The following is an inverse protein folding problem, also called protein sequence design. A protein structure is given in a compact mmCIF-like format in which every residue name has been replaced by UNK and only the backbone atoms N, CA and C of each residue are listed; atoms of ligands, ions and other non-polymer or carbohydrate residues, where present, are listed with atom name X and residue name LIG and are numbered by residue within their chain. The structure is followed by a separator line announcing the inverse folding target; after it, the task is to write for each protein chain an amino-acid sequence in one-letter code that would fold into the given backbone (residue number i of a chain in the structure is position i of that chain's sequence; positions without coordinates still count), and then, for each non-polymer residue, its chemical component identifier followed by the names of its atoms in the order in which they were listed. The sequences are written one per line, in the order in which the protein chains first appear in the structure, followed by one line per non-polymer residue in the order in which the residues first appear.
data_IF_948977344514
#
_entry.id   IF_948977344514
#
_cell.length_a   1.000
_cell.length_b   1.000
_cell.length_c   1.000
_cell.angle_alpha   90.00
_cell.angle_beta   90.00
_cell.angle_gamma   90.00
#
_symmetry.space_group_name_H-M   'P 1'
#
loop_
_entity.id
_entity.type
_entity.pdbx_description
1 polymer ?
#
# COMPACT_ATOMS: atom_id res chain seq x y z
N UNK A 1 -2.79 -0.72 1.21
CA UNK A 1 -1.64 0.84 1.17
C UNK A 1 -0.81 0.00 0.21
N UNK A 2 -0.72 1.86 -0.61
CA UNK A 2 0.22 1.94 -1.92
C UNK A 2 1.25 3.01 -1.51
N UNK A 3 2.45 2.38 -1.89
CA UNK A 3 3.89 3.48 -2.19
C UNK A 3 3.71 3.30 -3.68
N UNK A 4 4.44 4.93 -3.99
CA UNK A 4 4.42 5.34 -5.12
C UNK A 4 5.83 5.29 -5.46
N UNK A 5 6.94 5.29 -6.57
CA UNK A 5 7.99 4.88 -6.56
C UNK A 5 8.63 5.31 -8.42
N UNK A 6 8.97 6.91 -8.22
CA UNK A 6 8.93 7.65 -9.04
C UNK A 6 10.60 7.92 -9.33
N UNK A 7 11.53 7.21 -10.64
CA UNK A 7 12.84 7.86 -10.83
C UNK A 7 13.32 7.08 -12.17
N UNK A 8 13.80 7.67 -13.08
CA UNK A 8 14.83 6.86 -14.01
C UNK A 8 16.58 6.63 -13.78
N UNK A 9 16.43 5.27 -14.48
CA UNK A 9 17.40 4.33 -15.07
C UNK A 9 18.53 3.89 -13.65
N UNK A 10 18.96 2.96 -13.67
CA UNK A 10 20.40 2.13 -13.91
C UNK A 10 19.88 1.10 -13.62
N UNK A 11 18.98 0.47 -12.95
CA UNK A 11 19.36 -1.42 -12.93
C UNK A 11 18.19 -1.90 -13.70
N UNK A 12 18.37 -3.26 -14.00
CA UNK A 12 17.31 -4.29 -15.08
C UNK A 12 15.99 -3.61 -14.52
N UNK A 13 15.54 -4.06 -13.09
CA UNK A 13 13.92 -3.59 -12.86
C UNK A 13 13.70 -2.06 -13.68
N UNK A 14 14.48 -0.79 -13.33
CA UNK A 14 14.25 0.49 -13.69
C UNK A 14 14.41 0.45 -15.49
N UNK A 15 14.87 -0.63 -16.02
CA UNK A 15 14.77 -0.73 -17.48
C UNK A 15 13.45 -1.27 -17.90
N UNK A 16 12.94 -1.57 -16.94
CA UNK A 16 11.31 -2.27 -17.58
C UNK A 16 10.76 -1.55 -16.97
N UNK A 17 10.79 -0.06 -16.15
CA UNK A 17 10.14 0.71 -15.91
C UNK A 17 10.34 2.36 -15.94
N UNK A 18 10.78 2.01 -17.21
CA UNK A 18 11.18 3.65 -18.47
C UNK A 18 9.88 4.66 -18.30
N UNK A 19 9.73 5.33 -17.34
CA UNK A 19 8.55 6.22 -16.87
C UNK A 19 7.37 5.86 -16.27
N UNK A 20 7.48 4.67 -15.62
CA UNK A 20 5.94 3.76 -15.17
C UNK A 20 6.27 3.90 -13.62
N UNK A 21 4.90 4.28 -13.27
CA UNK A 21 4.49 4.18 -11.83
C UNK A 21 5.08 2.59 -11.00
N UNK A 22 5.75 2.94 -9.80
CA UNK A 22 5.34 1.23 -9.20
C UNK A 22 5.20 1.75 -8.13
N UNK A 23 4.29 0.97 -8.36
CA UNK A 23 2.90 1.02 -6.66
C UNK A 23 3.42 -0.66 -5.86
N UNK A 24 4.09 -0.44 -4.69
CA UNK A 24 4.40 -1.56 -3.52
C UNK A 24 3.36 -1.41 -2.19
N UNK A 25 2.97 -2.60 -2.26
CA UNK A 25 2.23 -2.64 -0.90
C UNK A 25 3.08 -3.55 -0.08
N UNK A 26 3.63 -2.19 1.11
CA UNK A 26 4.96 -2.92 1.26
C UNK A 26 4.54 -4.03 3.21
N UNK A 27 3.07 -4.07 3.64
CA UNK A 27 2.69 -5.23 4.35
C UNK A 27 3.07 -6.68 3.36
N UNK A 28 2.53 -6.82 2.39
CA UNK A 28 3.84 -8.09 1.65
C UNK A 28 1.88 -9.02 1.53
N UNK A 29 0.71 -8.76 2.42
CA UNK A 29 0.21 -9.36 2.76
C UNK A 29 -1.58 -8.80 2.87
N UNK A 30 -2.49 -9.32 2.41
CA UNK A 30 -4.28 -8.56 2.76
C UNK A 30 -4.29 -8.32 3.86
N UNK A 31 -4.96 -7.27 4.87
CA UNK A 31 -5.20 -7.46 6.27
C UNK A 31 -6.65 -6.83 6.08
N UNK A 32 -7.37 -6.87 7.28
CA UNK A 32 -8.63 -6.26 7.35
C UNK A 32 -9.13 -5.07 6.99
N UNK A 33 -8.00 -4.15 6.58
CA UNK A 33 -7.66 -2.63 6.68
C UNK A 33 -8.01 -2.26 8.08
N UNK A 34 -8.03 -2.70 9.04
CA UNK A 34 -8.24 -1.78 10.17
C UNK A 34 -7.17 -1.08 10.83
N UNK A 35 -5.77 -1.47 10.58
CA UNK A 35 -4.46 -1.47 11.01
C UNK A 35 -3.43 -1.63 9.61
N UNK A 36 -2.59 -0.56 9.93
CA UNK A 36 -1.76 -1.15 8.60
C UNK A 36 -0.45 -2.15 9.69
N UNK A 37 -0.62 -3.49 8.86
CA UNK A 37 0.62 -4.00 9.52
C UNK A 37 2.35 -3.35 8.98
N UNK A 38 3.43 -4.37 9.85
CA UNK A 38 4.44 -3.93 10.08
C UNK A 38 5.19 -3.65 8.42
N UNK A 39 5.93 -3.00 7.71
CA UNK A 39 6.59 -2.85 6.68
C UNK A 39 7.69 -4.23 6.39
N UNK A 40 7.74 -4.90 5.08
CA UNK A 40 8.62 -5.62 4.44
C UNK A 40 9.50 -4.89 4.15
N UNK A 41 10.74 -4.54 5.10
CA UNK A 41 12.04 -3.75 4.46
C UNK A 41 12.70 -3.79 3.53
N UNK A 42 12.42 -5.68 2.96
CA UNK A 42 13.13 -5.89 2.02
C UNK A 42 12.38 -5.54 0.64
N UNK A 43 11.26 -5.33 0.30
CA UNK A 43 10.28 -4.46 -0.56
C UNK A 43 10.75 -2.88 -0.82
N UNK A 44 11.74 -2.41 0.22
CA UNK A 44 11.40 -0.92 0.15
C UNK A 44 13.23 -1.05 -0.42
N UNK A 45 13.85 -2.22 -0.37
CA UNK A 45 15.80 -2.04 -1.10
C UNK A 45 15.66 -1.54 -2.05
N UNK A 46 15.01 -2.02 -3.07
CA UNK A 46 14.96 -1.26 -4.47
C UNK A 46 14.88 0.28 -4.68
N UNK A 47 13.77 1.03 -3.98
CA UNK A 47 13.91 2.33 -3.78
C UNK A 47 15.01 3.14 -3.24
N UNK A 48 15.48 2.47 -2.21
CA UNK A 48 16.39 3.28 -1.52
C UNK A 48 17.95 2.98 -2.55
N UNK A 49 18.22 2.02 -2.74
CA UNK A 49 19.37 1.63 -3.75
C UNK A 49 19.56 3.08 -4.81
N UNK A 50 17.82 3.09 -5.45
CA UNK A 50 18.08 3.80 -6.59
C UNK A 50 17.84 5.16 -6.24
N UNK A 51 17.80 5.27 -4.98
CA UNK A 51 17.51 7.15 -4.69
C UNK A 51 16.25 7.51 -5.22
N UNK A 52 15.50 6.41 -5.47
CA UNK A 52 13.83 7.20 -5.87
C UNK A 52 13.16 7.65 -4.87
N UNK A 53 12.80 8.99 -5.32
CA UNK A 53 11.37 9.34 -4.93
C UNK A 53 10.21 8.72 -4.17
N UNK A 54 10.13 8.86 -2.90
CA UNK A 54 9.09 7.98 -2.52
C UNK A 54 7.38 8.51 -1.99
N UNK A 55 6.50 8.45 -2.40
CA UNK A 55 5.34 9.22 -2.19
C UNK A 55 4.60 7.74 -1.27
N UNK A 56 3.77 8.43 -0.68
CA UNK A 56 2.87 7.41 0.55
C UNK A 56 1.56 7.53 -0.06
N UNK A 57 0.80 6.40 0.16
CA UNK A 57 -0.65 6.76 0.43
C UNK A 57 -1.76 5.38 0.93
N UNK A 58 -2.56 5.93 1.53
CA UNK A 58 -3.74 5.20 2.54
C UNK A 58 -5.04 4.95 1.14
N UNK A 59 -5.07 3.84 1.65
CA UNK A 59 -6.48 3.63 0.84
C UNK A 59 -7.20 2.70 1.70
N UNK A 60 -8.96 3.38 1.50
CA UNK A 60 -9.85 3.19 2.36
C UNK A 60 -11.09 2.57 1.84
N UNK A 61 -11.69 1.48 2.49
CA UNK A 61 -13.11 1.13 1.43
C UNK A 61 -14.04 1.62 2.97
N UNK A 62 -15.32 1.74 1.82
CA UNK A 62 -16.60 1.86 2.95
C UNK A 62 -18.06 1.23 2.13
N UNK A 63 -18.37 1.25 2.39
CA UNK A 63 -20.20 0.46 1.89
C UNK A 63 -21.46 1.22 2.71
N UNK A 64 -22.05 1.39 1.56
CA UNK A 64 -23.13 1.65 2.40
C UNK A 64 -24.18 1.12 3.10
N UNK A 65 -23.99 0.20 3.01
CA UNK A 65 -24.47 -1.77 3.77
C UNK A 65 -23.99 -2.28 3.98
N UNK A 66 -23.30 -2.94 4.75
CA UNK A 66 -22.87 -3.68 5.18
C UNK A 66 -21.26 -3.66 5.96
N UNK A 67 -20.36 -4.43 5.82
CA UNK A 67 -18.99 -4.27 6.84
C UNK A 67 -17.38 -4.25 5.83
N UNK A 68 -16.99 -3.53 5.14
CA UNK A 68 -16.05 -3.85 4.21
C UNK A 68 -14.64 -4.40 4.59
N UNK A 69 -14.78 -4.65 6.00
CA UNK A 69 -13.94 -5.44 6.72
C UNK A 69 -13.63 -6.72 6.14
N UNK A 70 -15.24 -7.75 6.40
CA UNK A 70 -15.67 -8.83 6.20
C UNK A 70 -15.98 -8.99 4.33
N UNK A 71 -16.56 -8.27 4.07
CA UNK A 71 -17.34 -7.88 2.71
C UNK A 71 -16.00 -7.79 1.26
N UNK A 72 -15.15 -7.01 1.34
CA UNK A 72 -14.30 -5.71 0.66
C UNK A 72 -12.81 -6.52 0.81
N UNK A 73 -12.28 -6.47 2.02
CA UNK A 73 -11.32 -7.04 2.21
C UNK A 73 -10.59 -8.07 2.43
N UNK A 74 -10.17 -9.06 1.28
CA UNK A 74 -9.80 -10.70 1.65
C UNK A 74 -8.59 -10.70 2.01
N UNK A 75 -8.70 -11.18 3.37
CA UNK A 75 -7.72 -11.79 4.01
C UNK A 75 -8.27 -13.12 4.73
N UNK A 76 -6.63 -13.34 5.51
CA UNK A 76 -7.15 -14.51 6.86
C UNK A 76 -7.71 -15.79 6.13
N UNK A 77 -8.47 -17.05 6.53
CA UNK A 77 -8.91 -17.77 6.01
C UNK A 77 -10.34 -17.77 5.36
N UNK A 78 -10.05 -16.80 4.33
CA UNK A 78 -11.23 -16.11 3.73
C UNK A 78 -11.25 -17.24 2.49
N UNK A 79 -12.06 -18.22 2.32
CA UNK A 79 -12.13 -18.93 0.96
C UNK A 79 -12.26 -17.82 -0.45
N UNK A 80 -11.95 -17.54 -1.42
CA UNK A 80 -11.92 -16.58 -2.13
C UNK A 80 -12.87 -16.46 -3.16
N UNK A 81 -13.66 -17.70 -3.60
CA UNK A 81 -14.51 -18.22 -4.71
C UNK A 81 -16.09 -18.03 -4.21
N UNK A 82 -16.35 -17.91 -2.66
CA UNK A 82 -17.38 -17.20 -2.46
C UNK A 82 -17.30 -15.61 -1.69
N UNK A 83 -15.96 -15.30 -1.56
CA UNK A 83 -15.69 -13.50 -0.73
C UNK A 83 -15.79 -13.26 -2.57
N UNK A 84 -15.21 -13.45 -3.53
CA UNK A 84 -15.58 -12.60 -4.99
C UNK A 84 -17.04 -12.91 -5.47
N UNK A 85 -18.21 -13.75 -5.51
CA UNK A 85 -19.21 -13.69 -5.24
C UNK A 85 -19.66 -13.23 -4.98
N UNK A 86 -19.68 -13.07 -3.38
CA UNK A 86 -20.04 -11.49 -1.94
C UNK A 86 -19.65 -10.23 -2.70
N UNK A 87 -18.47 -9.82 -3.07
CA UNK A 87 -18.06 -8.61 -3.53
C UNK A 87 -18.57 -7.86 -5.10
N UNK A 88 -19.30 -9.20 -5.78
CA UNK A 88 -19.68 -8.86 -7.12
C UNK A 88 -21.40 -8.13 -7.19
N UNK A 89 -21.80 -9.04 -5.64
CA UNK A 89 -23.30 -8.86 -5.58
C UNK A 89 -23.18 -7.33 -5.03
N UNK A 90 -22.08 -6.62 -4.49
CA UNK A 90 -22.02 -4.87 -3.79
C UNK A 90 -23.12 -4.54 -5.11
N UNK A 91 -23.95 -3.69 -4.50
CA UNK A 91 -24.21 -2.52 -5.65
C UNK A 91 -23.28 -1.10 -5.78
N UNK A 92 -22.40 -0.91 -4.46
CA UNK A 92 -21.52 0.35 -4.83
C UNK A 92 -20.62 0.09 -3.50
N UNK A 93 -19.20 0.18 -3.92
CA UNK A 93 -18.20 -0.28 -3.06
C UNK A 93 -17.20 1.66 -2.80
N UNK A 94 -17.01 2.07 -2.24
CA UNK A 94 -16.29 3.45 -1.76
C UNK A 94 -14.81 2.98 -1.47
N UNK A 95 -13.94 4.03 -2.45
CA UNK A 95 -12.97 3.34 -2.44
C UNK A 95 -12.02 5.25 -2.18
N UNK A 96 -11.63 5.28 -1.14
CA UNK A 96 -11.16 6.96 -0.57
C UNK A 96 -9.50 6.44 -0.74
N UNK A 97 -8.81 7.29 -1.73
CA UNK A 97 -7.28 7.14 -1.76
C UNK A 97 -6.24 8.13 -1.32
N UNK A 98 -6.12 8.32 -0.31
CA UNK A 98 -5.31 9.63 0.58
C UNK A 98 -3.87 9.65 -0.62
N UNK A 99 -2.90 10.48 -0.57
CA UNK A 99 -1.85 11.12 -0.95
C UNK A 99 -0.73 11.44 -0.09
N UNK A 100 0.04 11.32 0.92
CA UNK A 100 0.93 11.92 1.21
C UNK A 100 2.27 12.24 0.45
N UNK A 101 3.36 13.30 0.74
CA UNK A 101 4.87 13.37 0.65
C UNK A 101 5.84 12.68 1.76
N UNK A 102 6.81 12.15 1.51
CA UNK A 102 7.65 11.25 2.30
C UNK A 102 8.95 11.91 1.87
N UNK A 103 9.65 12.43 2.76
CA UNK A 103 11.28 12.37 3.01
C UNK A 103 11.91 11.62 3.73
N UNK A 104 13.01 10.68 3.46
CA UNK A 104 13.28 9.84 4.25
C UNK A 104 14.56 10.80 4.31
N UNK A 105 14.93 10.27 5.63
CA UNK A 105 16.42 10.90 5.81
C UNK A 105 17.32 9.93 6.31
N UNK A 106 17.04 8.33 6.25
CA UNK A 106 17.90 7.44 6.34
C UNK A 106 18.07 6.32 5.16
N UNK A 107 19.40 5.76 5.23
CA UNK A 107 19.91 4.86 4.10
C UNK A 107 19.55 3.28 4.76
N UNK A 108 19.18 3.49 6.17
CA UNK A 108 18.70 2.35 6.63
C UNK A 108 17.07 1.39 6.15
N UNK A 109 17.26 0.71 5.64
CA UNK A 109 15.85 -0.09 4.59
C UNK A 109 15.11 -0.13 6.02
N UNK A 110 14.90 -0.76 7.16
CA UNK A 110 14.74 -0.99 8.32
C UNK A 110 14.54 0.28 9.25
N UNK A 111 15.11 1.15 9.67
CA UNK A 111 14.02 2.31 9.58
C UNK A 111 13.39 2.83 8.58
N UNK A 112 13.94 2.85 7.50
CA UNK A 112 12.82 2.99 6.35
C UNK A 112 11.49 2.88 6.37
N UNK A 113 11.16 1.23 6.96
CA UNK A 113 10.18 0.87 6.69
C UNK A 113 9.15 1.25 8.07
N UNK A 114 10.10 1.71 9.17
CA UNK A 114 9.37 1.98 10.39
C UNK A 114 8.96 3.37 9.93
N UNK A 115 9.80 4.26 9.63
CA UNK A 115 9.28 5.64 9.35
C UNK A 115 8.01 5.92 7.76
N UNK A 116 7.96 5.11 7.09
CA UNK A 116 7.08 5.34 6.16
C UNK A 116 5.51 4.55 6.76
N UNK A 117 5.49 3.26 7.96
CA UNK A 117 4.78 3.08 8.19
C UNK A 117 3.87 4.32 9.17
N UNK A 118 5.12 4.84 9.95
CA UNK A 118 4.57 6.03 10.83
C UNK A 118 3.73 7.08 10.09
N UNK A 119 4.27 7.76 9.12
CA UNK A 119 3.57 8.55 7.86
C UNK A 119 2.79 7.76 7.78
N UNK A 120 2.28 6.50 7.00
CA UNK A 120 0.91 6.22 6.70
C UNK A 120 0.03 6.17 8.06
N UNK A 121 0.34 5.34 9.01
CA UNK A 121 -0.78 5.64 9.98
C UNK A 121 -0.64 7.03 10.52
N UNK A 122 -0.09 7.96 10.47
CA UNK A 122 -0.79 9.51 10.35
C UNK A 122 -1.88 9.97 9.08
N UNK A 123 -1.24 10.00 8.13
CA UNK A 123 -2.31 9.91 7.03
C UNK A 123 -3.41 9.00 6.79
N UNK A 124 -3.78 8.21 7.71
CA UNK A 124 -5.12 6.76 8.00
C UNK A 124 -5.64 7.80 8.98
N UNK A 125 -5.16 8.67 10.16
CA UNK A 125 -5.56 9.24 11.55
C UNK A 125 -6.46 10.81 11.08
N UNK A 126 -5.73 11.12 9.74
CA UNK A 126 -6.54 12.19 9.42
C UNK A 126 -7.70 12.29 8.74
N UNK A 127 -8.88 11.11 9.16
CA UNK A 127 -9.89 11.01 9.12
C UNK A 127 -11.09 11.86 9.77
#
# INVERSE_FOLDING_TARGET
MLLTVRKLLSNWVARVCFGLLVVVFPEGTSSNGETVLPFRASLLAPALRGGYEISIACLCYELDDGDPKTEVCYWGGLTFFPHLLNLLGKRQVHATLRFGKFSSTTDDRKELAVQLREAVLKLKAEN
#
